data_IF_454386744078
#
_entry.id   IF_454386744078
#
_cell.length_a   1.000
_cell.length_b   1.000
_cell.length_c   1.000
_cell.angle_alpha   90.00
_cell.angle_beta   90.00
_cell.angle_gamma   90.00
#
_symmetry.space_group_name_H-M   'P 1'
#
loop_
_entity.id
_entity.type
_entity.pdbx_description
1 polymer ?
#
# COMPACT_ATOMS: atom_id res chain seq x y z
N UNK A 1 -2.96 17.21 -5.16
CA UNK A 1 -3.17 15.88 -4.94
C UNK A 1 -3.60 15.88 -3.22
N UNK A 2 -4.48 14.79 -3.05
CA UNK A 2 -4.87 14.22 -1.90
C UNK A 2 -3.49 13.20 -1.24
N UNK A 3 -3.85 13.29 -0.11
CA UNK A 3 -2.79 12.79 0.66
C UNK A 3 -2.84 12.68 2.26
N UNK A 4 -2.77 10.97 2.83
CA UNK A 4 -3.02 11.14 4.18
C UNK A 4 -2.43 12.63 5.39
N UNK A 5 -1.85 12.82 5.37
CA UNK A 5 -0.51 13.65 5.95
C UNK A 5 -0.65 14.96 5.25
N UNK A 6 -0.83 15.94 6.29
CA UNK A 6 -1.52 17.28 6.08
C UNK A 6 -0.28 18.41 5.43
N UNK A 7 -0.65 19.37 4.76
CA UNK A 7 0.48 20.23 4.02
C UNK A 7 1.64 20.96 4.86
N UNK A 8 1.34 21.30 5.92
CA UNK A 8 2.47 22.04 6.95
C UNK A 8 3.21 21.00 7.18
N UNK A 9 2.93 19.84 7.72
CA UNK A 9 3.87 18.29 8.22
C UNK A 9 4.45 18.57 6.31
N UNK A 10 4.58 18.46 5.33
CA UNK A 10 4.67 18.00 3.90
C UNK A 10 5.88 19.07 3.84
N UNK A 11 5.27 20.75 3.80
CA UNK A 11 5.91 21.92 3.99
C UNK A 11 7.06 22.11 5.02
N UNK A 12 7.16 21.67 6.13
CA UNK A 12 8.04 21.60 6.97
C UNK A 12 8.80 20.89 7.16
N UNK A 13 8.13 19.79 6.65
CA UNK A 13 9.69 18.54 6.96
C UNK A 13 9.14 17.76 7.99
N UNK A 14 8.18 18.16 9.12
CA UNK A 14 8.58 17.45 10.53
C UNK A 14 7.05 17.78 10.93
N UNK A 15 6.53 16.23 11.75
CA UNK A 15 5.35 16.27 11.59
C UNK A 15 4.71 16.86 13.10
N UNK A 16 3.44 17.30 13.16
CA UNK A 16 2.52 17.92 13.69
C UNK A 16 2.39 17.38 14.70
N UNK A 17 1.57 17.66 16.10
CA UNK A 17 1.09 16.54 16.54
C UNK A 17 0.03 15.88 16.51
N UNK A 18 -1.23 16.45 15.40
CA UNK A 18 -1.87 15.62 15.21
C UNK A 18 -1.55 14.26 14.08
N UNK A 19 -0.58 14.58 13.54
CA UNK A 19 -0.30 13.95 12.93
C UNK A 19 0.66 12.38 13.50
N UNK A 20 1.22 13.12 14.24
CA UNK A 20 2.04 12.10 15.09
C UNK A 20 1.03 11.48 16.21
N UNK A 21 -0.16 11.47 16.25
CA UNK A 21 -0.69 11.00 17.02
C UNK A 21 -1.34 9.61 16.16
N UNK A 22 -1.59 10.28 14.75
CA UNK A 22 -2.06 9.36 13.69
C UNK A 22 -1.15 8.22 13.75
N UNK A 23 0.33 8.34 13.93
CA UNK A 23 1.31 7.72 13.99
C UNK A 23 1.40 6.69 15.02
N UNK A 24 1.00 6.89 16.25
CA UNK A 24 0.81 6.58 16.88
C UNK A 24 0.02 5.35 17.43
N UNK A 25 -1.47 6.00 16.85
CA UNK A 25 -2.61 4.78 16.77
C UNK A 25 -2.35 4.02 15.26
N UNK A 26 -1.28 3.88 14.43
CA UNK A 26 -1.04 3.38 13.43
C UNK A 26 -2.13 3.32 11.92
N UNK A 27 -2.93 4.35 11.82
CA UNK A 27 -3.60 5.24 10.96
C UNK A 27 -2.53 5.80 9.97
N UNK A 28 -1.43 6.27 9.95
CA UNK A 28 -0.48 6.77 9.84
C UNK A 28 1.22 6.33 9.79
N UNK A 29 2.14 5.95 8.62
CA UNK A 29 3.10 5.12 9.14
C UNK A 29 4.44 6.46 9.25
N UNK A 30 5.67 6.22 8.89
CA UNK A 30 6.53 6.87 9.06
C UNK A 30 6.93 6.88 7.37
N UNK A 31 6.82 5.96 6.88
CA UNK A 31 6.52 5.65 5.04
C UNK A 31 5.55 6.26 4.47
N UNK A 32 4.53 6.48 5.25
CA UNK A 32 3.55 7.40 4.37
C UNK A 32 3.71 9.24 4.40
N UNK A 33 5.01 8.90 5.37
CA UNK A 33 5.08 10.69 5.80
C UNK A 33 6.39 10.94 4.68
N UNK A 34 6.90 9.95 4.61
CA UNK A 34 8.46 9.93 3.12
C UNK A 34 7.58 9.87 1.94
N UNK A 35 6.62 9.11 2.11
CA UNK A 35 6.00 9.02 0.36
C UNK A 35 5.38 10.59 0.07
N UNK A 36 4.78 10.49 1.19
CA UNK A 36 3.68 12.00 0.85
C UNK A 36 4.67 13.53 0.29
N UNK A 37 5.54 13.19 1.15
CA UNK A 37 6.94 14.27 1.11
C UNK A 37 7.73 14.01 -0.49
N UNK A 38 7.94 12.94 -0.86
CA UNK A 38 8.30 12.44 -2.39
C UNK A 38 7.48 12.72 -3.67
N UNK A 39 6.24 12.95 -3.37
CA UNK A 39 5.08 12.51 -4.26
C UNK A 39 4.83 14.42 -4.29
N UNK A 40 4.96 15.36 -3.32
CA UNK A 40 4.86 16.28 -3.24
C UNK A 40 5.98 17.63 -4.11
N UNK A 41 7.05 16.89 -3.96
CA UNK A 41 8.26 17.29 -4.66
C UNK A 41 8.28 16.96 -6.10
N UNK A 42 7.65 15.72 -6.69
CA UNK A 42 7.40 15.54 -7.66
C UNK A 42 6.24 15.69 -8.53
N UNK A 43 5.22 16.42 -7.61
CA UNK A 43 4.23 17.32 -8.21
C UNK A 43 4.33 18.91 -8.64
N UNK A 44 6.12 19.61 -8.12
CA UNK A 44 6.22 20.76 -8.62
C UNK A 44 6.66 20.63 -10.08
N UNK A 45 7.45 19.16 -10.48
CA UNK A 45 7.17 18.93 -11.75
C UNK A 45 6.62 18.32 -12.76
N UNK A 46 6.30 17.89 -11.96
CA UNK A 46 4.54 16.88 -12.91
C UNK A 46 3.17 17.46 -12.68
N UNK A 47 2.77 17.45 -13.14
CA UNK A 47 0.93 17.32 -12.47
C UNK A 47 -0.01 16.32 -11.91
N UNK A 48 0.91 16.39 -10.79
CA UNK A 48 -0.24 14.97 -10.56
C UNK A 48 -1.42 15.58 -9.30
N UNK A 49 -2.23 16.67 -9.37
CA UNK A 49 -3.01 17.13 -8.90
C UNK A 49 -4.32 16.19 -9.19
N UNK A 50 -4.62 15.93 -9.37
CA UNK A 50 -6.05 14.67 -9.77
C UNK A 50 -5.15 13.61 -8.83
N UNK A 51 -4.54 13.54 -8.33
CA UNK A 51 -3.77 11.98 -7.84
C UNK A 51 -4.25 12.37 -6.22
N UNK A 52 -4.09 10.85 -5.84
CA UNK A 52 -4.22 10.73 -4.46
C UNK A 52 -3.49 9.90 -3.95
N UNK A 53 -3.24 9.91 -2.79
CA UNK A 53 -2.60 8.99 -2.20
C UNK A 53 -3.26 8.80 -0.58
N UNK A 54 -3.54 7.29 -0.55
CA UNK A 54 -4.24 7.01 0.85
C UNK A 54 -3.03 6.51 1.62
N UNK A 55 -2.52 5.30 1.86
CA UNK A 55 -1.41 4.64 2.79
C UNK A 55 -0.99 3.74 1.41
N UNK A 56 0.99 3.20 2.45
CA UNK A 56 1.99 2.44 1.12
C UNK A 56 2.14 1.62 2.70
N UNK A 57 2.34 0.56 1.80
CA UNK A 57 2.53 -0.95 2.68
C UNK A 57 4.43 -1.28 2.54
N UNK A 58 4.86 -1.17 3.13
CA UNK A 58 6.67 -1.95 3.11
C UNK A 58 6.57 -3.26 3.00
N UNK A 59 7.24 -4.25 1.37
CA UNK A 59 6.53 -5.51 2.08
C UNK A 59 8.40 -5.85 1.53
N UNK A 60 9.50 -5.39 2.16
CA UNK A 60 10.87 -5.46 1.94
C UNK A 60 11.21 -4.56 0.81
N UNK A 61 11.38 -5.70 -0.56
CA UNK A 61 12.26 -5.21 -1.63
C UNK A 61 11.22 -4.51 -2.47
N UNK A 62 9.66 -4.23 -1.84
CA UNK A 62 8.56 -3.34 -2.71
C UNK A 62 8.07 -2.47 -2.06
N UNK A 63 7.83 -1.58 -2.55
CA UNK A 63 6.63 -0.80 -1.51
C UNK A 63 5.60 -0.39 -2.22
N UNK A 64 4.65 -1.08 -1.54
CA UNK A 64 2.86 -0.60 -2.62
C UNK A 64 2.28 0.56 -2.24
N UNK A 65 2.01 1.44 -3.19
CA UNK A 65 0.93 2.55 -2.50
C UNK A 65 -0.44 2.77 -3.37
N UNK A 66 -1.70 2.70 -2.14
CA UNK A 66 -2.97 2.82 -2.57
C UNK A 66 -3.16 4.08 -3.09
N UNK A 67 -4.14 4.12 -4.03
CA UNK A 67 -4.49 5.20 -4.19
C UNK A 67 -6.24 5.04 -4.46
N UNK A 68 -7.15 6.05 -4.26
CA UNK A 68 -8.31 6.19 -4.49
C UNK A 68 -8.97 6.36 -5.74
N UNK A 69 -7.83 7.55 -6.43
CA UNK A 69 -8.02 7.63 -7.74
C UNK A 69 -7.37 6.91 -9.04
N UNK A 70 -7.43 6.98 -10.10
CA UNK A 70 -6.97 6.09 -11.28
C UNK A 70 -5.24 5.98 -11.03
N UNK A 71 -4.88 4.52 -11.16
CA UNK A 71 -3.40 4.40 -10.53
C UNK A 71 -2.58 4.96 -11.99
N UNK A 72 -3.11 5.34 -12.90
CA UNK A 72 -2.04 5.87 -13.99
C UNK A 72 -1.63 7.16 -13.62
N UNK A 73 -2.80 7.95 -13.18
CA UNK A 73 -2.07 9.02 -12.86
C UNK A 73 -0.74 9.24 -12.02
N UNK A 74 -0.65 8.63 -10.76
CA UNK A 74 0.66 7.75 -10.07
C UNK A 74 1.91 7.00 -10.34
N UNK A 75 1.39 6.41 -11.51
CA UNK A 75 2.58 5.93 -12.41
C UNK A 75 2.93 6.74 -13.19
N UNK A 76 2.29 7.78 -13.61
CA UNK A 76 3.34 8.91 -14.68
C UNK A 76 3.15 8.43 -15.92
N UNK A 77 3.36 9.60 -17.03
CA UNK A 77 3.72 9.07 -18.30
C UNK A 77 4.89 8.14 -18.75
N UNK A 78 4.79 6.94 -18.96
CA UNK A 78 6.13 5.81 -18.92
C UNK A 78 6.91 5.79 -17.48
N UNK A 79 5.77 5.28 -16.58
CA UNK A 79 6.53 4.82 -15.51
C UNK A 79 7.10 6.26 -14.98
N UNK A 80 6.91 7.21 -15.08
CA UNK A 80 8.29 8.34 -14.84
C UNK A 80 8.01 8.66 -13.24
N UNK A 81 6.81 8.63 -12.95
CA UNK A 81 6.87 8.66 -11.13
C UNK A 81 7.01 7.67 -10.14
N UNK A 82 6.36 6.70 -11.04
CA UNK A 82 6.95 5.48 -10.35
C UNK A 82 8.17 5.53 -10.41
N UNK A 83 9.25 5.66 -11.05
CA UNK A 83 10.59 5.04 -11.58
C UNK A 83 11.55 6.13 -10.26
N UNK A 84 10.96 7.68 -10.56
CA UNK A 84 11.16 8.28 -9.21
C UNK A 84 11.42 8.13 -7.82
N UNK A 85 10.20 7.55 -7.61
CA UNK A 85 9.59 7.13 -6.25
C UNK A 85 10.34 5.95 -6.02
N UNK A 86 11.06 4.81 -6.95
CA UNK A 86 11.55 3.66 -6.53
C UNK A 86 12.76 4.53 -6.61
N UNK A 87 13.64 5.13 -7.15
CA UNK A 87 15.00 5.50 -7.10
C UNK A 87 15.01 6.45 -5.29
N UNK A 88 14.28 7.35 -5.47
CA UNK A 88 14.32 7.93 -3.81
C UNK A 88 14.34 6.76 -2.65
N UNK A 89 13.25 5.36 -2.74
CA UNK A 89 13.14 4.59 -2.17
C UNK A 89 14.05 3.19 -1.59
N UNK A 90 14.71 3.36 -2.89
CA UNK A 90 15.37 2.69 -3.05
C UNK A 90 14.78 0.85 -3.11
N UNK A 91 13.17 1.08 -3.51
CA UNK A 91 12.93 -0.17 -3.71
C UNK A 91 11.62 0.01 -4.86
N UNK A 92 11.40 -1.49 -5.27
CA UNK A 92 10.83 -1.66 -6.52
C UNK A 92 8.94 -0.90 -5.87
N UNK A 93 8.64 0.27 -6.58
CA UNK A 93 7.21 0.61 -5.98
C UNK A 93 5.82 0.30 -6.59
N UNK A 94 5.07 0.01 -6.71
CA UNK A 94 3.54 -0.62 -7.00
C UNK A 94 2.77 0.52 -6.63
N UNK A 95 2.35 0.70 -7.51
CA UNK A 95 0.33 1.29 -7.56
C UNK A 95 -0.52 0.18 -7.37
N UNK A 96 -1.60 0.56 -6.53
CA UNK A 96 -2.69 -0.45 -6.22
C UNK A 96 -3.66 0.58 -6.01
N UNK A 97 -5.28 0.01 -6.45
CA UNK A 97 -6.17 0.83 -6.64
C UNK A 97 -6.85 0.46 -5.02
N UNK A 98 -6.85 1.46 -4.04
CA UNK A 98 -7.84 1.01 -2.82
C UNK A 98 -9.12 0.61 -3.63
N UNK A 99 -9.56 -0.45 -2.95
CA UNK A 99 -10.99 -0.89 -3.17
C UNK A 99 -11.84 -1.42 -1.96
N UNK A 100 -12.94 -0.68 -1.85
CA UNK A 100 -14.08 -1.54 -0.71
C UNK A 100 -13.95 -2.98 -1.00
N UNK A 101 -13.28 -3.48 -1.65
CA UNK A 101 -13.41 -4.88 -1.90
C UNK A 101 -11.70 -5.26 -1.54
N UNK A 102 -11.99 -6.60 -0.41
CA UNK A 102 -10.74 -6.73 0.39
C UNK A 102 -10.50 -7.99 -0.74
N UNK A 103 -11.21 -8.74 -1.27
CA UNK A 103 -10.35 -9.73 -2.43
C UNK A 103 -9.47 -8.92 -3.43
N UNK A 104 -9.72 -7.76 -3.78
CA UNK A 104 -8.98 -6.90 -4.90
C UNK A 104 -7.45 -6.60 -4.25
N UNK A 105 -8.04 -6.40 -3.12
CA UNK A 105 -6.73 -5.72 -1.97
C UNK A 105 -5.80 -6.79 -1.73
N UNK A 106 -6.23 -7.88 -1.39
CA UNK A 106 -5.56 -8.81 -1.43
C UNK A 106 -4.92 -9.21 -2.52
N UNK A 107 -5.36 -9.67 -3.40
CA UNK A 107 -4.87 -10.12 -4.71
C UNK A 107 -3.70 -9.01 -5.19
N UNK A 108 -3.52 -7.97 -5.52
CA UNK A 108 -2.74 -6.85 -5.75
C UNK A 108 -1.71 -6.91 -4.86
N UNK A 109 -2.16 -6.76 -3.63
CA UNK A 109 -0.81 -7.66 -2.38
C UNK A 109 0.21 -8.62 -2.83
N UNK A 110 -0.24 -9.27 -3.47
CA UNK A 110 -0.60 -11.19 -3.41
C UNK A 110 0.46 -11.16 -4.97
N UNK A 111 0.01 -10.37 -5.97
CA UNK A 111 0.37 -10.48 -7.38
C UNK A 111 1.93 -10.43 -7.18
N UNK A 112 2.76 -11.17 -8.10
CA UNK A 112 1.94 -12.16 -9.20
C UNK A 112 1.73 -13.33 -8.87
N UNK A 113 1.67 -13.82 -7.44
CA UNK A 113 1.21 -15.04 -7.21
C UNK A 113 -0.17 -15.51 -7.47
N UNK A 114 -0.61 -16.69 -7.94
CA UNK A 114 -1.84 -17.65 -8.59
C UNK A 114 -2.68 -18.16 -7.44
N UNK A 115 -3.52 -17.02 -6.99
CA UNK A 115 -4.59 -17.14 -6.08
C UNK A 115 -5.43 -18.40 -6.18
N UNK A 116 -5.49 -19.16 -5.47
CA UNK A 116 -6.75 -20.20 -5.94
C UNK A 116 -8.29 -19.95 -5.45
N UNK A 117 -8.17 -18.97 -4.45
CA UNK A 117 -9.42 -18.71 -3.90
C UNK A 117 -9.35 -17.88 -2.57
N UNK A 118 -9.71 -16.66 -2.45
CA UNK A 118 -10.26 -15.92 -1.19
C UNK A 118 -11.62 -16.15 -0.70
N UNK A 119 -11.51 -16.72 0.82
CA UNK A 119 -13.30 -16.97 1.34
C UNK A 119 -12.90 -16.45 2.90
N UNK A 120 -13.46 -15.39 3.08
CA UNK A 120 -14.18 -14.44 4.14
C UNK A 120 -14.91 -15.33 5.08
N UNK A 121 -14.66 -15.72 5.98
CA UNK A 121 -15.58 -16.24 7.13
C UNK A 121 -15.80 -15.06 8.45
N UNK A 122 -17.05 -15.63 8.52
CA UNK A 122 -18.12 -14.16 9.67
C UNK A 122 -18.78 -14.88 10.65
N UNK A 123 -17.20 -14.58 12.11
CA UNK A 123 -18.26 -15.53 13.21
C UNK A 123 -18.03 -14.58 14.31
N UNK A 124 -19.07 -14.07 15.10
CA UNK A 124 -19.33 -13.40 16.17
C UNK A 124 -18.24 -11.97 15.99
N UNK A 125 -18.48 -11.51 15.28
CA UNK A 125 -18.16 -10.29 15.03
C UNK A 125 -16.85 -10.31 14.51
N UNK A 126 -16.07 -11.45 14.37
CA UNK A 126 -14.85 -12.20 13.70
C UNK A 126 -14.79 -12.35 12.59
N UNK A 127 -14.22 -11.08 11.59
CA UNK A 127 -14.18 -11.45 10.44
C UNK A 127 -12.60 -12.70 10.27
N UNK A 128 -12.76 -13.60 9.65
CA UNK A 128 -11.25 -14.41 9.11
C UNK A 128 -11.01 -14.49 7.66
N UNK A 129 -10.18 -14.06 7.17
CA UNK A 129 -9.89 -14.67 5.60
C UNK A 129 -8.97 -15.48 5.54
N UNK A 130 -9.44 -16.88 5.25
CA UNK A 130 -8.33 -18.12 4.14
C UNK A 130 -8.23 -17.26 2.72
N UNK A 131 -6.88 -17.35 2.48
CA UNK A 131 -6.16 -17.07 1.16
C UNK A 131 -5.58 -18.31 0.63
N UNK A 132 -6.26 -19.46 -0.20
CA UNK A 132 -5.34 -20.35 -0.90
C UNK A 132 -4.84 -20.11 -2.07
N UNK A 133 -3.28 -20.41 -2.01
CA UNK A 133 -2.51 -19.81 -3.04
C UNK A 133 -2.08 -21.25 -3.78
N UNK A 134 -1.70 -21.17 -5.17
CA UNK A 134 -1.01 -22.57 -5.70
C UNK A 134 0.27 -22.80 -4.91
N UNK A 135 1.08 -23.86 -4.49
CA UNK A 135 2.20 -24.17 -4.49
C UNK A 135 3.21 -23.67 -5.63
N UNK A 136 3.28 -24.02 -6.66
CA UNK A 136 4.34 -23.01 -7.33
C UNK A 136 4.44 -21.82 -7.75
N UNK A 137 3.63 -21.32 -7.06
CA UNK A 137 3.84 -19.39 -6.78
C UNK A 137 4.26 -18.79 -5.42
N UNK A 138 5.02 -19.99 -4.40
CA UNK A 138 5.55 -19.32 -3.11
C UNK A 138 6.71 -18.84 -3.25
N UNK A 139 7.79 -19.00 -4.73
CA UNK A 139 8.52 -18.32 -5.26
C UNK A 139 8.08 -16.95 -5.69
N UNK A 140 6.77 -16.77 -6.05
CA UNK A 140 6.45 -15.16 -6.99
C UNK A 140 5.96 -14.22 -5.89
N UNK A 141 5.61 -14.92 -5.05
CA UNK A 141 5.25 -13.58 -3.64
C UNK A 141 6.39 -12.58 -3.76
N UNK A 142 5.43 -11.27 -3.00
CA UNK A 142 6.64 -10.17 -3.34
C UNK A 142 7.21 -10.03 -2.04
N UNK A 143 6.57 -10.64 -0.95
CA UNK A 143 7.43 -11.06 -0.06
C UNK A 143 7.42 -12.46 1.28
N UNK A 144 7.73 -12.67 1.96
CA UNK A 144 7.63 -13.44 2.84
C UNK A 144 6.16 -13.63 3.52
N UNK A 145 5.87 -14.38 4.36
CA UNK A 145 4.40 -14.95 4.77
C UNK A 145 3.76 -13.79 6.11
N UNK A 146 5.33 -13.76 6.60
CA UNK A 146 4.74 -12.80 7.78
C UNK A 146 4.81 -11.27 7.80
N UNK A 147 5.70 -10.78 6.86
CA UNK A 147 5.30 -9.24 5.80
C UNK A 147 3.85 -9.27 5.16
N UNK A 148 3.63 -9.77 4.23
CA UNK A 148 2.07 -10.20 3.63
C UNK A 148 1.10 -10.36 4.67
N UNK A 149 0.63 -11.34 5.96
CA UNK A 149 -0.08 -11.27 6.49
C UNK A 149 0.03 -10.22 7.45
N UNK A 150 1.14 -9.10 8.16
CA UNK A 150 0.74 -8.22 8.78
C UNK A 150 0.50 -6.39 7.72
N UNK A 151 1.08 -7.01 6.17
CA UNK A 151 0.60 -6.13 5.04
C UNK A 151 -1.13 -5.96 5.18
N UNK A 152 -1.36 -7.03 4.48
CA UNK A 152 -3.02 -7.23 4.73
C UNK A 152 -3.36 -6.94 6.03
N UNK A 153 -3.29 -7.29 7.34
CA UNK A 153 -4.30 -6.79 8.28
C UNK A 153 -4.02 -5.15 8.74
N UNK A 154 -2.87 -4.62 8.29
CA UNK A 154 -3.10 -3.20 7.93
C UNK A 154 -3.80 -2.79 7.48
N UNK A 155 -3.82 -3.28 6.38
CA UNK A 155 -5.01 -2.19 5.16
C UNK A 155 -6.51 -2.81 5.73
N UNK A 156 -6.78 -4.18 5.57
CA UNK A 156 -7.93 -4.62 5.95
C UNK A 156 -8.52 -4.71 7.27
N UNK A 157 -7.20 -4.42 8.40
CA UNK A 157 -7.71 -4.34 9.87
C UNK A 157 -8.47 -6.10 9.72
N UNK A 158 -8.43 -6.83 9.08
CA UNK A 158 -8.85 -8.32 8.92
C UNK A 158 -7.82 -9.43 9.66
N UNK A 159 -8.09 -10.67 10.22
CA UNK A 159 -6.91 -11.42 10.01
C UNK A 159 -7.28 -12.78 9.34
N UNK A 160 -5.69 -12.59 8.96
CA UNK A 160 -5.67 -13.59 7.41
C UNK A 160 -5.02 -15.23 7.61
N UNK A 161 -5.34 -15.80 7.14
CA UNK A 161 -4.31 -17.17 6.86
C UNK A 161 -4.01 -17.58 5.44
N UNK A 162 -2.98 -17.64 5.65
CA UNK A 162 -2.71 -17.95 4.09
C UNK A 162 -2.06 -19.40 3.77
N UNK A 163 -2.73 -20.14 2.89
CA UNK A 163 -2.48 -21.68 2.65
C UNK A 163 -2.16 -21.76 1.79
N UNK A 164 -1.15 -23.24 1.11
CA UNK A 164 -0.60 -23.08 0.36
C UNK A 164 -1.28 -24.82 -0.50
N UNK A 165 -1.50 -24.81 -1.67
CA UNK A 165 -2.35 -26.21 -2.24
C UNK A 165 -1.66 -26.69 -3.32
#
# INVERSE_FOLDING_TARGET
MKTPVCEEDIREGRLCSECEKKISKGDLSALDFEVARLLARINQRRNLTAASFTRCIDLGRMVVIFTEGEPGVLIGRNGTVVSELSHALGKRVRIAQSSSDARKTIADLLAPAKILGINTMYHEGVQNTKVRIEKGSIQSLPADLDTLGKAIKTVLKQDVTIVFE
#
